data_IF_587020788133
#
_entry.id   IF_587020788133
#
_cell.length_a   1.000
_cell.length_b   1.000
_cell.length_c   1.000
_cell.angle_alpha   90.00
_cell.angle_beta   90.00
_cell.angle_gamma   90.00
#
_symmetry.space_group_name_H-M   'P 1'
#
loop_
_entity.id
_entity.type
_entity.pdbx_description
1 polymer ?
#
# COMPACT_ATOMS: atom_id res chain seq x y z
N UNK A 1 0.26 11.06 -9.36
CA UNK A 1 0.81 9.85 -10.39
C UNK A 1 -0.59 9.59 -11.03
N UNK A 2 -0.82 9.75 -12.45
CA UNK A 2 -2.01 9.55 -12.67
C UNK A 2 -2.43 7.93 -12.85
N UNK A 3 -1.07 7.54 -13.39
CA UNK A 3 -1.03 6.11 -13.88
C UNK A 3 -1.63 5.19 -12.70
N UNK A 4 -1.70 5.24 -11.95
CA UNK A 4 -2.52 3.63 -10.80
C UNK A 4 -4.05 3.98 -10.43
N UNK A 5 -4.77 5.32 -10.92
CA UNK A 5 -5.69 5.95 -10.97
C UNK A 5 -6.69 5.34 -12.15
N UNK A 6 -5.50 5.27 -13.21
CA UNK A 6 -6.64 5.02 -14.60
C UNK A 6 -6.09 3.39 -15.28
N UNK A 7 -5.39 2.49 -14.03
CA UNK A 7 -5.22 0.85 -14.39
C UNK A 7 -6.43 0.74 -14.06
N UNK A 8 -6.43 -0.47 -15.02
CA UNK A 8 -7.48 -1.41 -14.57
C UNK A 8 -7.06 -2.52 -13.44
N UNK A 9 -8.16 -3.17 -12.66
CA UNK A 9 -7.98 -4.44 -11.21
C UNK A 9 -7.12 -5.18 -11.85
N UNK A 10 -7.02 -5.81 -12.68
CA UNK A 10 -5.90 -6.79 -12.99
C UNK A 10 -4.37 -6.26 -13.28
N UNK A 11 -4.28 -5.04 -13.74
CA UNK A 11 -3.04 -4.69 -13.82
C UNK A 11 -2.62 -4.38 -12.72
N UNK A 12 -3.33 -3.50 -11.56
CA UNK A 12 -2.59 -3.48 -10.78
C UNK A 12 -2.15 -4.64 -9.89
N UNK A 13 -3.20 -5.95 -9.53
CA UNK A 13 -3.01 -7.19 -9.40
C UNK A 13 -2.06 -7.74 -10.04
N UNK A 14 -1.69 -8.02 -11.41
CA UNK A 14 -0.66 -8.33 -11.78
C UNK A 14 0.77 -7.87 -11.25
N UNK A 15 0.75 -6.19 -11.13
CA UNK A 15 1.71 -5.62 -10.99
C UNK A 15 2.24 -5.73 -9.69
N UNK A 16 1.73 -6.06 -8.87
CA UNK A 16 1.59 -6.70 -7.58
C UNK A 16 2.05 -8.29 -7.26
N UNK A 17 0.72 -9.15 -7.45
CA UNK A 17 0.80 -10.68 -7.12
C UNK A 17 2.60 -11.09 -8.50
N UNK A 18 2.13 -10.57 -9.84
CA UNK A 18 3.30 -11.47 -10.71
C UNK A 18 4.84 -11.51 -10.86
N UNK A 19 4.81 -10.59 -10.24
CA UNK A 19 6.99 -10.51 -9.58
C UNK A 19 7.13 -11.34 -8.31
N UNK A 20 6.59 -11.30 -7.44
CA UNK A 20 5.99 -12.38 -6.11
C UNK A 20 5.88 -14.01 -6.45
N UNK A 21 5.27 -14.10 -7.20
CA UNK A 21 4.76 -15.31 -7.86
C UNK A 21 5.88 -16.03 -9.29
N UNK A 22 6.52 -14.87 -9.57
CA UNK A 22 7.55 -15.56 -10.55
C UNK A 22 9.14 -15.46 -9.39
N UNK A 23 8.72 -14.64 -8.60
CA UNK A 23 10.11 -15.05 -7.33
C UNK A 23 10.10 -16.39 -7.07
N UNK A 24 9.28 -16.48 -6.34
CA UNK A 24 8.68 -17.94 -5.49
C UNK A 24 8.89 -18.88 -6.66
N UNK A 25 8.31 -18.82 -7.42
CA UNK A 25 8.73 -20.14 -8.59
C UNK A 25 9.93 -20.42 -9.07
N UNK A 26 10.30 -19.53 -9.37
CA UNK A 26 12.03 -19.43 -8.97
C UNK A 26 12.85 -19.90 -7.95
N UNK A 27 12.32 -19.27 -7.11
CA UNK A 27 12.47 -20.00 -5.41
C UNK A 27 12.83 -21.43 -5.56
N UNK A 28 11.56 -22.14 -5.89
CA UNK A 28 11.31 -23.57 -5.48
C UNK A 28 12.07 -23.98 -6.51
N UNK A 29 12.20 -23.65 -7.57
CA UNK A 29 13.37 -24.25 -8.80
C UNK A 29 14.58 -24.25 -8.06
N UNK A 30 15.49 -23.09 -7.51
CA UNK A 30 16.67 -23.05 -7.16
C UNK A 30 16.95 -23.72 -5.85
N UNK A 31 15.93 -24.24 -5.03
CA UNK A 31 16.49 -24.87 -3.48
C UNK A 31 16.11 -26.39 -4.21
N UNK A 32 16.27 -27.10 -5.34
CA UNK A 32 16.00 -28.52 -5.67
C UNK A 32 17.72 -28.33 -6.66
N UNK A 33 17.94 -27.38 -7.36
CA UNK A 33 18.89 -27.25 -7.97
C UNK A 33 20.21 -27.03 -7.04
N UNK A 34 19.94 -26.75 -5.51
CA UNK A 34 21.76 -26.24 -4.92
C UNK A 34 21.60 -24.89 -4.85
N UNK A 35 21.15 -23.91 -5.66
CA UNK A 35 21.43 -22.55 -5.90
C UNK A 35 21.71 -21.79 -4.47
N UNK A 36 22.37 -20.94 -4.49
CA UNK A 36 23.33 -19.98 -3.74
C UNK A 36 22.11 -19.00 -2.97
N UNK A 37 22.17 -19.20 -1.40
CA UNK A 37 21.69 -18.47 -0.57
C UNK A 37 21.51 -16.93 -0.60
N UNK A 38 22.33 -16.34 -1.32
CA UNK A 38 21.96 -15.07 -1.96
C UNK A 38 21.26 -14.84 -2.93
N UNK A 39 21.68 -15.46 -4.07
CA UNK A 39 20.77 -15.43 -4.93
C UNK A 39 18.77 -15.41 -4.85
N UNK A 40 18.61 -16.52 -3.47
CA UNK A 40 17.27 -16.48 -3.06
C UNK A 40 16.83 -15.53 -2.27
N UNK A 41 17.63 -14.71 -1.15
CA UNK A 41 17.38 -13.51 -0.61
C UNK A 41 16.98 -12.38 -1.78
N UNK A 42 17.49 -12.22 -3.18
CA UNK A 42 17.52 -11.19 -4.01
C UNK A 42 16.40 -11.63 -4.20
N UNK A 43 15.78 -12.50 -4.72
CA UNK A 43 14.49 -12.36 -5.53
C UNK A 43 13.62 -12.73 -4.47
N UNK A 44 13.70 -12.86 -3.54
CA UNK A 44 12.59 -12.30 -2.57
C UNK A 44 12.40 -10.87 -2.04
N UNK A 45 13.34 -10.29 -2.08
CA UNK A 45 13.73 -8.89 -2.22
C UNK A 45 12.73 -8.14 -3.35
N UNK A 46 13.56 -8.54 -4.32
CA UNK A 46 12.56 -8.42 -5.50
C UNK A 46 11.28 -8.43 -5.37
N UNK A 47 10.45 -9.25 -5.38
CA UNK A 47 9.25 -9.68 -4.83
C UNK A 47 8.26 -8.71 -3.92
N UNK A 48 9.19 -8.44 -2.81
CA UNK A 48 8.59 -7.76 -1.82
C UNK A 48 8.66 -6.34 -2.12
N UNK A 49 9.90 -5.63 -2.75
CA UNK A 49 9.62 -4.43 -3.36
C UNK A 49 8.29 -4.30 -4.56
N UNK A 50 8.15 -5.08 -5.35
CA UNK A 50 7.16 -5.21 -6.02
C UNK A 50 5.58 -5.16 -5.16
N UNK A 51 5.39 -6.03 -4.58
CA UNK A 51 4.58 -6.28 -4.01
C UNK A 51 3.81 -5.08 -2.97
N UNK A 52 5.06 -4.53 -1.46
CA UNK A 52 5.05 -3.43 -1.17
C UNK A 52 4.83 -2.15 -2.09
N UNK A 53 5.55 -1.99 -3.00
CA UNK A 53 5.65 -0.67 -3.70
C UNK A 53 4.53 -0.30 -4.32
N UNK A 54 3.64 -1.14 -5.10
CA UNK A 54 2.34 -1.13 -5.56
C UNK A 54 1.50 -1.04 -5.19
N UNK A 55 1.94 -1.41 -3.74
CA UNK A 55 0.21 -1.24 -2.10
C UNK A 55 0.69 0.28 -2.27
N UNK A 56 1.94 0.64 -1.68
CA UNK A 56 2.42 1.76 -1.36
C UNK A 56 1.90 3.11 -2.60
N UNK A 57 2.37 2.98 -3.61
CA UNK A 57 1.97 3.35 -4.59
C UNK A 57 0.87 3.74 -5.25
N UNK A 58 -0.09 2.87 -5.07
CA UNK A 58 -1.54 2.91 -4.42
C UNK A 58 -2.46 3.51 -3.36
N UNK A 59 -1.99 3.53 -2.67
CA UNK A 59 -2.41 4.40 -1.46
C UNK A 59 -2.29 5.41 -1.87
N UNK A 60 -0.90 6.00 -1.69
CA UNK A 60 -0.86 7.24 -2.65
C UNK A 60 -1.42 7.94 -3.57
N UNK A 61 -1.47 7.54 -4.87
CA UNK A 61 -2.26 7.83 -6.24
C UNK A 61 -3.63 7.54 -5.23
N UNK A 62 -4.67 6.91 -4.47
CA UNK A 62 -6.23 7.10 -4.27
C UNK A 62 -5.75 8.47 -3.42
N UNK A 63 -5.07 8.70 -2.19
CA UNK A 63 -5.16 9.34 -1.54
C UNK A 63 -4.87 10.58 -2.13
N UNK A 64 -3.61 11.24 -2.72
CA UNK A 64 -3.39 12.29 -3.31
C UNK A 64 -4.51 12.77 -4.69
N UNK A 65 -4.59 11.61 -5.58
CA UNK A 65 -5.60 11.87 -6.55
C UNK A 65 -6.57 11.93 -6.19
N UNK A 66 -8.08 11.85 -5.16
CA UNK A 66 -9.48 12.06 -4.99
C UNK A 66 -9.79 12.97 -3.97
N UNK A 67 -8.48 13.83 -3.47
CA UNK A 67 -8.29 14.35 -2.23
C UNK A 67 -9.26 16.27 -2.75
N UNK A 68 -9.12 16.08 -3.94
CA UNK A 68 -10.03 17.75 -4.37
C UNK A 68 -11.05 17.28 -4.86
N UNK A 69 -11.82 16.12 -4.76
CA UNK A 69 -13.41 15.56 -4.57
C UNK A 69 -13.51 15.35 -3.20
N UNK A 70 -12.96 15.92 -2.35
CA UNK A 70 -13.63 15.34 -0.58
C UNK A 70 -14.53 16.62 -0.79
N UNK A 71 -15.95 16.19 0.12
CA UNK A 71 -17.12 17.37 0.61
C UNK A 71 -15.98 17.90 1.49
N UNK A 72 -16.05 19.33 1.34
CA UNK A 72 -16.14 20.17 2.37
C UNK A 72 -16.57 20.19 4.02
N UNK A 73 -17.24 18.96 4.41
CA UNK A 73 -17.85 18.58 5.75
C UNK A 73 -16.82 17.49 6.26
N UNK A 74 -15.97 17.11 5.22
CA UNK A 74 -14.90 15.84 6.02
C UNK A 74 -13.75 16.11 6.19
N UNK A 75 -12.91 17.23 7.03
CA UNK A 75 -11.94 17.29 7.08
C UNK A 75 -11.20 16.32 6.92
N UNK A 76 -9.79 16.06 6.08
CA UNK A 76 -8.48 15.40 6.02
C UNK A 76 -7.16 15.98 5.47
N UNK A 77 -6.58 15.36 6.71
CA UNK A 77 -4.88 16.23 6.31
C UNK A 77 -4.35 14.95 5.89
N UNK A 78 -3.66 15.55 4.31
CA UNK A 78 -2.83 14.56 3.92
C UNK A 78 -1.36 14.81 4.70
N UNK A 79 -0.72 15.70 4.66
CA UNK A 79 0.67 15.66 5.51
C UNK A 79 0.64 14.13 6.92
N UNK A 80 -0.03 13.92 7.36
CA UNK A 80 -0.41 12.72 8.34
C UNK A 80 -0.10 11.54 7.35
N UNK A 81 -1.27 11.60 6.67
CA UNK A 81 -1.29 10.57 5.75
C UNK A 81 0.46 9.63 4.56
N UNK A 82 1.07 11.02 4.67
CA UNK A 82 2.54 10.89 4.04
C UNK A 82 3.78 10.34 4.82
N UNK A 83 3.61 11.45 6.04
CA UNK A 83 4.35 10.69 7.36
C UNK A 83 3.82 9.69 7.58
N UNK A 84 2.72 8.61 7.69
CA UNK A 84 2.31 7.89 7.98
C UNK A 84 2.79 6.76 7.02
N UNK A 85 2.76 6.67 6.10
CA UNK A 85 3.60 6.13 4.90
C UNK A 85 4.54 6.38 4.56
N UNK A 86 5.13 7.02 4.86
CA UNK A 86 7.18 6.80 4.99
C UNK A 86 7.64 6.14 5.43
N UNK A 87 7.01 5.66 7.52
CA UNK A 87 7.21 4.81 8.43
C UNK A 87 7.35 3.19 7.46
N UNK A 88 6.21 2.88 7.55
CA UNK A 88 6.60 1.69 6.92
C UNK A 88 7.19 0.78 5.57
N UNK A 89 7.30 2.54 4.41
CA UNK A 89 8.25 2.30 3.26
C UNK A 89 9.81 2.37 3.69
N UNK A 90 10.25 3.00 4.66
CA UNK A 90 11.04 3.12 5.16
C UNK A 90 11.73 1.98 5.90
N UNK A 91 10.41 1.62 6.98
CA UNK A 91 11.04 0.40 7.51
C UNK A 91 11.28 -1.26 7.17
N UNK A 92 10.61 -1.15 5.70
CA UNK A 92 10.58 -2.54 4.45
C UNK A 92 11.92 -2.35 3.49
N UNK A 93 11.76 -1.33 3.30
CA UNK A 93 13.32 -0.78 2.64
C UNK A 93 14.85 -0.95 3.54
N UNK A 94 14.73 -0.75 4.88
CA UNK A 94 15.84 -0.67 5.43
C UNK A 94 15.50 -2.73 6.06
N UNK A 95 15.19 -3.42 6.28
CA UNK A 95 14.52 -4.35 6.42
C UNK A 95 15.19 -5.38 4.90
N UNK A 96 14.93 -4.98 3.86
CA UNK A 96 15.97 -5.17 2.80
C UNK A 96 17.03 -5.24 2.51
N UNK A 97 17.22 -4.17 2.76
CA UNK A 97 18.75 -3.60 2.67
C UNK A 97 19.44 -4.38 3.40
N UNK A 98 19.31 -4.70 5.34
CA UNK A 98 19.49 -5.62 6.08
C UNK A 98 19.84 -6.72 5.65
N UNK A 99 18.90 -7.10 5.27
CA UNK A 99 18.74 -9.32 4.14
C UNK A 99 19.71 -9.21 3.44
N UNK A 100 19.74 -8.07 2.28
CA UNK A 100 20.82 -8.08 1.21
C UNK A 100 22.27 -8.36 1.59
N UNK A 101 22.45 -7.77 2.42
CA UNK A 101 23.97 -6.80 2.94
C UNK A 101 24.15 -7.12 4.30
N UNK A 102 23.78 -7.27 4.83
CA UNK A 102 24.11 -7.71 6.32
C UNK A 102 24.04 -9.16 6.80
N UNK A 103 25.36 -9.05 7.67
CA UNK A 103 26.05 -11.07 7.77
C UNK A 103 25.14 -11.19 9.21
N UNK A 104 23.52 -11.72 9.29
CA UNK A 104 23.17 -12.25 9.92
C UNK A 104 23.83 -13.37 10.35
N UNK A 105 24.81 -14.11 9.59
CA UNK A 105 25.49 -15.52 10.10
C UNK A 105 26.78 -15.60 11.10
N UNK A 106 26.97 -14.32 11.28
CA UNK A 106 28.38 -14.03 12.03
C UNK A 106 27.72 -13.23 13.27
N UNK A 107 26.35 -12.95 13.69
CA UNK A 107 25.82 -12.65 14.81
C UNK A 107 25.84 -13.65 16.01
N UNK A 108 26.69 -12.75 17.19
CA UNK A 108 26.48 -13.99 18.32
C UNK A 108 24.87 -13.36 19.20
N UNK A 109 24.55 -14.03 20.15
CA UNK A 109 23.47 -14.37 20.50
C UNK A 109 22.58 -12.88 21.24
N UNK A 110 24.08 -12.22 21.92
CA UNK A 110 23.43 -10.76 22.75
C UNK A 110 23.50 -10.07 21.30
N UNK A 111 23.78 -9.89 20.71
CA UNK A 111 23.76 -9.37 18.98
C UNK A 111 21.92 -9.57 18.63
N UNK A 112 21.77 -10.62 18.43
CA UNK A 112 20.74 -11.00 18.31
C UNK A 112 19.47 -10.17 18.89
N UNK A 113 19.63 -10.92 20.37
CA UNK A 113 18.85 -9.90 21.09
C UNK A 113 18.47 -8.62 20.93
N UNK A 114 19.77 -7.70 21.34
CA UNK A 114 19.48 -6.55 21.29
C UNK A 114 19.02 -5.88 19.59
N UNK A 115 18.93 -6.94 18.35
CA UNK A 115 18.67 -6.53 17.58
C UNK A 115 16.49 -6.55 17.47
N UNK A 116 16.47 -7.81 18.04
CA UNK A 116 15.25 -7.96 18.29
C UNK A 116 14.22 -6.94 19.13
N UNK A 117 15.30 -6.23 20.13
CA UNK A 117 14.56 -5.06 20.76
C UNK A 117 14.52 -4.14 19.84
N UNK A 118 15.62 -3.70 19.24
CA UNK A 118 15.53 -2.60 18.16
C UNK A 118 13.86 -2.59 16.81
N UNK A 119 14.05 -3.88 16.20
CA UNK A 119 13.10 -4.25 15.20
C UNK A 119 11.92 -4.55 15.48
N UNK A 120 11.17 -5.27 16.86
CA UNK A 120 9.97 -5.31 17.33
C UNK A 120 9.31 -4.10 17.09
N UNK A 121 9.71 -3.11 18.41
CA UNK A 121 8.95 -1.69 18.22
C UNK A 121 8.82 -1.24 17.12
N UNK A 122 10.10 -1.46 16.09
CA UNK A 122 9.84 -0.42 14.72
C UNK A 122 8.89 -1.04 13.75
N UNK A 123 8.81 -2.42 13.99
CA UNK A 123 7.79 -3.33 13.53
C UNK A 123 6.66 -2.58 13.69
N UNK A 124 6.33 -2.62 15.11
CA UNK A 124 4.82 -2.43 15.60
C UNK A 124 4.40 -0.97 15.05
N UNK A 125 5.42 0.13 15.39
CA UNK A 125 5.14 1.00 14.52
C UNK A 125 5.09 1.28 12.84
N UNK A 126 5.68 0.70 12.25
CA UNK A 126 5.50 0.83 10.80
C UNK A 126 3.50 -0.46 10.44
N UNK A 127 3.38 -1.00 11.02
CA UNK A 127 2.09 -1.70 10.88
C UNK A 127 1.00 -0.63 11.73
N UNK A 128 1.05 0.12 12.78
CA UNK A 128 0.09 1.54 12.92
C UNK A 128 0.45 2.36 11.72
N UNK A 129 1.42 2.69 11.36
CA UNK A 129 1.72 4.04 10.12
C UNK A 129 0.75 3.05 8.74
N UNK A 130 1.01 1.83 8.57
CA UNK A 130 0.10 0.82 7.60
C UNK A 130 -1.46 1.16 7.64
N UNK A 131 -1.79 0.77 8.89
CA UNK A 131 -2.97 0.75 9.61
C UNK A 131 -3.93 1.76 9.53
N UNK A 132 -3.11 3.48 9.59
CA UNK A 132 -3.81 4.16 9.54
C UNK A 132 -3.32 4.95 8.07
N UNK A 133 -2.97 4.71 7.24
CA UNK A 133 -2.84 4.70 5.32
C UNK A 133 -3.79 3.95 5.13
N UNK A 134 -4.13 2.29 5.57
CA UNK A 134 -5.31 1.91 4.59
C UNK A 134 -6.85 2.84 5.69
N UNK A 135 -6.75 3.18 6.56
CA UNK A 135 -8.20 3.75 7.33
C UNK A 135 -7.91 5.23 6.42
N UNK A 136 -7.33 5.79 5.92
CA UNK A 136 -7.02 7.15 5.78
C UNK A 136 -7.82 7.07 4.87
N UNK A 137 -7.31 6.03 3.19
CA UNK A 137 -7.72 5.83 1.96
C UNK A 137 -9.25 4.98 1.83
N UNK A 138 -9.64 4.24 2.63
CA UNK A 138 -10.74 3.95 2.75
C UNK A 138 -11.94 4.60 3.08
N UNK A 139 -11.88 5.32 4.40
CA UNK A 139 -12.58 7.07 4.70
C UNK A 139 -12.85 7.89 3.41
N UNK A 140 -11.34 8.31 2.95
CA UNK A 140 -11.33 9.51 1.97
C UNK A 140 -12.50 8.71 0.26
N UNK A 141 -11.93 7.25 0.10
CA UNK A 141 -13.10 6.53 -1.16
C UNK A 141 -14.26 7.06 -0.66
N UNK A 142 -14.63 6.36 0.77
CA UNK A 142 -16.16 6.60 0.88
C UNK A 142 -16.67 8.35 1.03
N UNK A 143 -15.89 9.20 1.46
CA UNK A 143 -16.45 10.39 1.61
C UNK A 143 -16.72 11.02 0.67
N UNK A 144 -15.64 10.51 -0.98
CA UNK A 144 -16.03 10.85 -2.05
C UNK A 144 -16.81 10.20 -2.64
N UNK A 145 -17.05 9.19 -2.13
CA UNK A 145 -18.48 8.24 -2.99
C UNK A 145 -20.04 8.58 -2.44
N UNK A 146 -19.94 9.01 -1.20
CA UNK A 146 -21.16 9.56 -0.78
C UNK A 146 -21.19 11.02 -0.40
N UNK A 147 -20.52 12.04 -0.46
CA UNK A 147 -20.43 13.36 -0.08
C UNK A 147 -21.27 14.05 0.55
N UNK A 148 -20.93 12.90 1.84
CA UNK A 148 -21.61 13.20 3.20
C UNK A 148 -20.38 12.69 4.15
N UNK A 149 -21.14 13.32 5.69
CA UNK A 149 -20.15 12.81 6.70
C UNK A 149 -20.62 11.35 7.17
N UNK A 150 -19.72 10.65 7.11
CA UNK A 150 -19.38 9.19 7.36
C UNK A 150 -19.29 8.70 8.71
N UNK A 151 -20.02 7.67 9.00
CA UNK A 151 -20.11 6.49 9.98
C UNK A 151 -18.44 5.55 9.70
N UNK A 152 -18.66 4.96 11.24
CA UNK A 152 -17.46 4.08 10.79
C UNK A 152 -18.05 2.76 9.95
N UNK A 153 -19.64 2.57 10.12
CA UNK A 153 -20.02 1.39 9.77
C UNK A 153 -19.96 1.83 7.71
N UNK A 154 -19.95 2.73 7.15
CA UNK A 154 -19.87 3.25 6.13
C UNK A 154 -18.54 2.68 5.57
N UNK A 155 -17.40 2.61 5.88
CA UNK A 155 -15.96 2.29 5.42
C UNK A 155 -15.10 1.61 6.04
N UNK A 156 -15.93 0.85 7.01
CA UNK A 156 -15.89 -0.72 7.70
C UNK A 156 -15.37 -1.89 6.36
N UNK A 157 -15.59 -1.76 5.75
CA UNK A 157 -15.66 -2.80 4.42
C UNK A 157 -14.81 -2.45 3.46
N UNK A 158 -14.39 -1.23 3.39
CA UNK A 158 -13.47 -0.88 2.42
C UNK A 158 -12.17 -0.93 3.25
N UNK A 159 -12.19 -0.55 4.36
CA UNK A 159 -10.56 -0.79 5.38
C UNK A 159 -10.75 -2.53 4.80
N UNK A 160 -11.46 -3.50 5.12
CA UNK A 160 -11.24 -4.87 4.76
C UNK A 160 -10.76 -5.32 3.67
N UNK A 161 -11.14 -4.46 2.67
CA UNK A 161 -10.95 -5.06 0.94
C UNK A 161 -9.52 -4.19 0.99
N UNK A 162 -9.32 -3.15 1.10
CA UNK A 162 -7.56 -2.40 1.51
C UNK A 162 -6.44 -3.41 1.85
N UNK A 163 -7.10 -4.03 3.20
CA UNK A 163 -5.98 -4.47 4.02
C UNK A 163 -5.78 -6.00 3.37
N UNK A 164 -6.85 -6.44 2.67
CA UNK A 164 -6.46 -8.02 1.73
C UNK A 164 -6.68 -7.44 0.39
N UNK A 165 -5.76 -6.46 -0.01
CA UNK A 165 -5.70 -5.41 -1.22
C UNK A 165 -5.92 -6.42 -2.59
N UNK A 166 -5.06 -7.66 -2.67
CA UNK A 166 -5.20 -8.23 -3.82
C UNK A 166 -6.97 -8.96 -4.10
N UNK A 167 -7.58 -9.25 -3.36
CA UNK A 167 -8.96 -9.10 -3.62
C UNK A 167 -9.42 -8.20 -3.48
N UNK A 168 -9.09 -7.04 -2.57
CA UNK A 168 -10.39 -6.51 -2.64
C UNK A 168 -9.63 -4.65 -3.40
N UNK A 169 -8.57 -5.17 -4.48
CA UNK A 169 -8.77 -4.78 -5.85
C UNK A 169 -9.26 -4.52 -6.36
N UNK A 170 -9.94 -5.86 -7.11
CA UNK A 170 -11.10 -5.91 -8.46
C UNK A 170 -11.97 -5.13 -7.80
N UNK A 171 -12.55 -4.99 -6.09
CA UNK A 171 -13.97 -4.49 -6.16
C UNK A 171 -13.40 -2.99 -5.79
N UNK A 172 -12.45 -2.13 -5.53
CA UNK A 172 -12.13 -1.02 -5.54
C UNK A 172 -11.64 -0.34 -6.59
N UNK A 173 -10.80 -0.76 -7.46
CA UNK A 173 -10.15 -0.14 -8.19
C UNK A 173 -10.92 0.51 -9.37
N UNK A 174 -12.02 -0.80 -10.36
CA UNK A 174 -13.38 -0.06 -10.94
C UNK A 174 -14.14 1.17 -10.48
N UNK A 175 -13.75 1.48 -8.74
CA UNK A 175 -14.95 2.56 -8.23
C UNK A 175 -13.77 3.72 -8.50
N UNK A 176 -12.57 3.71 -8.28
CA UNK A 176 -11.75 4.78 -8.28
C UNK A 176 -11.44 5.10 -9.79
N UNK A 177 -11.44 4.29 -10.94
CA UNK A 177 -11.80 4.87 -11.80
C UNK A 177 -12.78 5.30 -12.35
N UNK A 178 -13.84 5.03 -12.26
CA UNK A 178 -14.90 6.01 -12.12
C UNK A 178 -15.35 6.89 -11.73
N UNK A 179 -14.66 7.13 -10.59
CA UNK A 179 -14.64 8.42 -9.67
C UNK A 179 -13.60 9.62 -10.42
N UNK A 180 -12.57 9.01 -10.78
CA UNK A 180 -11.43 9.67 -11.68
C UNK A 180 -11.56 9.79 -12.62
N UNK A 181 -12.66 9.28 -13.80
CA UNK A 181 -13.47 9.52 -15.43
C UNK A 181 -14.39 10.65 -14.98
N UNK A 182 -15.43 10.84 -13.81
CA UNK A 182 -16.49 11.71 -13.95
C UNK A 182 -16.40 13.05 -14.02
N UNK A 183 -16.53 13.78 -14.93
CA UNK A 183 -15.84 15.22 -15.09
C UNK A 183 -16.75 15.96 -13.57
N UNK A 184 -15.82 16.48 -12.55
CA UNK A 184 -15.99 17.10 -11.40
C UNK A 184 -17.26 17.76 -11.72
N UNK A 185 -18.35 17.62 -10.81
CA UNK A 185 -19.70 18.35 -11.10
C UNK A 185 -19.11 20.00 -10.69
N UNK A 186 -19.03 20.65 -11.54
CA UNK A 186 -18.51 22.33 -11.59
C UNK A 186 -20.11 22.52 -10.96
N UNK A 187 -20.22 23.31 -10.29
CA UNK A 187 -21.16 23.85 -9.61
C UNK A 187 -22.44 24.56 -10.94
N UNK A 188 -23.34 24.25 -11.21
CA UNK A 188 -24.51 24.80 -11.94
C UNK A 188 -24.95 25.71 -10.80
N UNK A 189 -24.66 26.92 -11.47
CA UNK A 189 -24.60 28.26 -10.61
C UNK A 189 -25.97 28.49 -11.37
N UNK A 190 -26.79 29.06 -10.46
CA UNK A 190 -28.58 29.07 -10.67
C UNK A 190 -28.14 30.33 -12.44
N UNK A 191 -29.01 29.07 -13.50
CA UNK A 191 -29.08 29.83 -15.03
C UNK A 191 -29.53 31.60 -14.63
N UNK A 192 -28.77 32.03 -15.37
CA UNK A 192 -29.12 33.70 -14.80
C UNK A 192 -30.88 33.24 -16.66
N UNK A 193 -32.00 33.68 -15.57
CA UNK A 193 -32.99 33.74 -16.90
C UNK A 193 -33.55 34.77 -16.69
#
# INVERSE_FOLDING_TARGET
MKLFLTLKHWQVFALQMGPAVISQCFLFSGLQSGAAIGSFLLLFAIGMVFYAGTLFAWLYAVASGLRSRLPATVPMRLNWFRTALFVPAFYITAILAYLLFGSVADMGGSQVALLAVLIVPLHLLSMAGMLYCIYFTAKLLKAVELQRPLDLSDYLGELFLIWFFPIGIWLIQPRVNALVGATPLVTRGPNPG
#
